data_IF_189375230255
#
_entry.id   IF_189375230255
#
_cell.length_a   1.000
_cell.length_b   1.000
_cell.length_c   1.000
_cell.angle_alpha   90.00
_cell.angle_beta   90.00
_cell.angle_gamma   90.00
#
_symmetry.space_group_name_H-M   'P 1'
#
loop_
_entity.id
_entity.type
_entity.pdbx_description
1 polymer ?
#
# COMPACT_ATOMS: atom_id res chain seq x y z
N UNK A 1 -22.60 6.06 -10.88
CA UNK A 1 -22.08 8.15 -10.43
C UNK A 1 -20.34 7.15 -10.19
N UNK A 2 -19.62 7.98 -10.77
CA UNK A 2 -18.21 7.60 -11.16
C UNK A 2 -17.60 8.48 -9.97
N UNK A 3 -17.01 7.69 -8.58
CA UNK A 3 -16.32 8.25 -8.26
C UNK A 3 -14.83 9.23 -8.10
N UNK A 4 -15.35 10.18 -9.18
CA UNK A 4 -14.10 11.48 -9.36
C UNK A 4 -14.34 12.54 -8.56
N UNK A 5 -13.54 12.39 -8.11
CA UNK A 5 -12.77 13.76 -6.77
C UNK A 5 -11.78 14.06 -7.00
N UNK A 6 -11.23 14.86 -8.49
CA UNK A 6 -9.99 15.27 -8.45
C UNK A 6 -9.76 16.36 -7.77
N UNK A 7 -8.51 16.67 -7.20
CA UNK A 7 -8.05 17.97 -6.60
C UNK A 7 -8.31 18.89 -7.67
N UNK A 8 -8.78 18.93 -8.98
CA UNK A 8 -8.49 19.85 -9.78
C UNK A 8 -10.05 20.57 -9.91
N UNK A 9 -10.80 19.90 -10.08
CA UNK A 9 -12.59 19.43 -9.87
C UNK A 9 -13.19 19.88 -8.14
N UNK A 10 -12.66 19.81 -7.36
CA UNK A 10 -13.14 19.61 -6.00
C UNK A 10 -11.98 20.45 -4.73
N UNK A 11 -11.51 21.40 -5.30
CA UNK A 11 -10.25 22.50 -4.48
C UNK A 11 -11.13 22.25 -3.07
N UNK A 12 -12.91 22.41 -2.97
CA UNK A 12 -13.31 23.01 -2.09
C UNK A 12 -13.07 21.84 -0.67
N UNK A 13 -12.92 20.99 -1.40
CA UNK A 13 -12.45 19.46 0.11
C UNK A 13 -11.10 19.72 0.61
N UNK A 14 -10.40 20.65 -0.41
CA UNK A 14 -8.74 20.32 0.29
C UNK A 14 -8.44 22.17 0.96
N UNK A 15 -9.68 22.94 1.43
CA UNK A 15 -9.21 24.38 1.78
C UNK A 15 -9.51 24.43 3.21
N UNK A 16 -9.76 23.35 3.80
CA UNK A 16 -9.56 23.06 5.08
C UNK A 16 -8.52 22.22 5.85
N UNK A 17 -7.92 21.12 4.76
CA UNK A 17 -7.00 20.80 5.23
C UNK A 17 -5.85 21.02 6.06
N UNK A 18 -5.28 20.45 7.45
CA UNK A 18 -4.12 20.96 7.49
C UNK A 18 -3.09 20.51 6.98
N UNK A 19 -2.23 20.78 6.33
CA UNK A 19 -1.39 20.20 5.28
C UNK A 19 -0.11 20.25 5.85
N UNK A 20 0.32 21.39 6.98
CA UNK A 20 1.85 21.27 7.57
C UNK A 20 1.99 19.86 8.56
N UNK A 21 0.88 19.26 9.00
CA UNK A 21 1.10 18.45 10.62
C UNK A 21 1.06 17.18 8.98
N UNK A 22 0.58 17.19 8.21
CA UNK A 22 0.80 16.09 7.30
C UNK A 22 2.13 15.58 6.46
N UNK A 23 2.41 17.02 5.57
CA UNK A 23 3.92 16.87 5.43
C UNK A 23 4.69 16.56 6.66
N UNK A 24 4.99 16.97 7.71
CA UNK A 24 5.78 16.74 8.54
C UNK A 24 5.84 15.05 8.90
N UNK A 25 4.69 14.23 8.84
CA UNK A 25 4.50 12.99 9.06
C UNK A 25 4.74 12.48 7.92
N UNK A 26 4.57 12.70 6.95
CA UNK A 26 4.99 12.35 5.63
C UNK A 26 6.77 12.00 5.73
N UNK A 27 7.05 13.46 5.85
CA UNK A 27 8.85 13.67 6.04
C UNK A 27 9.27 12.43 7.14
N UNK A 28 8.68 12.39 8.23
CA UNK A 28 9.04 11.30 8.93
C UNK A 28 8.92 9.86 8.71
N UNK A 29 8.50 9.62 8.15
CA UNK A 29 7.84 7.95 7.21
C UNK A 29 8.84 7.98 6.55
N UNK A 30 8.93 9.17 5.41
CA UNK A 30 10.00 8.72 4.46
C UNK A 30 11.62 8.92 4.70
N UNK A 31 11.69 9.90 5.43
CA UNK A 31 13.00 10.16 5.99
C UNK A 31 13.64 9.31 7.51
N UNK A 32 12.61 8.77 8.40
CA UNK A 32 13.14 8.45 9.26
C UNK A 32 12.58 7.02 9.14
N UNK A 33 11.76 6.51 10.08
CA UNK A 33 10.61 5.31 9.77
C UNK A 33 11.17 4.36 9.15
N UNK A 34 10.93 4.78 7.57
CA UNK A 34 10.88 3.50 6.61
C UNK A 34 12.79 3.11 6.17
N UNK A 35 13.38 4.13 6.14
CA UNK A 35 14.72 4.23 6.02
C UNK A 35 15.34 3.33 7.18
N UNK A 36 15.10 3.35 8.26
CA UNK A 36 15.40 2.70 9.39
C UNK A 36 14.85 1.49 9.90
N UNK A 37 13.76 1.44 9.19
CA UNK A 37 12.92 -0.08 9.39
C UNK A 37 13.61 -0.82 8.41
N UNK A 38 14.09 -0.11 7.57
CA UNK A 38 14.88 -1.28 6.31
C UNK A 38 16.41 -1.20 6.72
N UNK A 39 16.96 -0.47 7.70
CA UNK A 39 18.26 -0.82 7.78
C UNK A 39 18.23 -1.82 8.51
N UNK A 40 17.21 -1.47 9.88
CA UNK A 40 17.38 -3.14 10.72
C UNK A 40 16.91 -4.21 10.10
N UNK A 41 16.52 -4.45 9.06
CA UNK A 41 16.23 -5.43 8.12
C UNK A 41 16.94 -6.00 7.63
N UNK A 42 17.86 -4.87 6.99
CA UNK A 42 19.15 -5.72 6.38
C UNK A 42 20.06 -5.78 6.89
N UNK A 43 20.41 -5.29 8.39
CA UNK A 43 21.48 -5.57 9.50
C UNK A 43 20.90 -6.92 9.79
N UNK A 44 19.57 -7.56 10.08
CA UNK A 44 19.09 -9.24 10.56
C UNK A 44 20.03 -9.81 9.65
N UNK A 45 19.15 -9.28 8.25
CA UNK A 45 19.94 -10.17 7.23
C UNK A 45 20.10 -9.27 5.90
N UNK A 46 21.11 -9.69 5.61
CA UNK A 46 22.17 -8.64 5.10
C UNK A 46 21.87 -9.16 3.49
N UNK A 47 21.72 -8.32 2.42
CA UNK A 47 21.44 -8.96 1.15
C UNK A 47 22.59 -9.36 0.36
N UNK A 48 21.92 -10.73 -0.54
CA UNK A 48 22.66 -11.79 -1.30
C UNK A 48 23.39 -10.76 -2.24
N UNK A 49 24.74 -11.01 -1.80
CA UNK A 49 25.66 -9.86 -3.34
C UNK A 49 25.63 -10.21 -4.65
N UNK A 50 25.18 -11.51 -4.84
CA UNK A 50 25.34 -12.45 -5.72
C UNK A 50 23.80 -12.35 -7.10
N UNK A 51 23.68 -12.23 -7.78
CA UNK A 51 22.09 -12.58 -8.45
C UNK A 51 22.54 -14.15 -8.66
N UNK A 52 21.15 -14.54 -8.34
CA UNK A 52 20.61 -15.67 -8.46
C UNK A 52 21.04 -16.70 -9.84
N UNK A 53 20.19 -17.60 -10.16
CA UNK A 53 19.87 -17.62 -11.71
C UNK A 53 18.70 -16.93 -11.88
N UNK A 54 18.18 -16.46 -13.07
CA UNK A 54 17.04 -16.09 -13.32
C UNK A 54 15.85 -17.12 -13.09
N UNK A 55 15.77 -18.14 -12.73
CA UNK A 55 14.40 -18.80 -12.02
C UNK A 55 14.20 -18.85 -11.04
N UNK A 56 15.44 -18.67 -9.90
CA UNK A 56 15.61 -18.40 -8.95
C UNK A 56 14.96 -17.07 -8.00
N UNK A 57 15.21 -15.80 -8.99
CA UNK A 57 14.46 -14.69 -9.07
C UNK A 57 13.46 -14.55 -9.53
N UNK A 58 13.38 -15.21 -10.22
CA UNK A 58 11.59 -14.86 -10.98
C UNK A 58 10.48 -15.77 -10.17
N UNK A 59 11.22 -16.80 -8.97
CA UNK A 59 10.86 -17.49 -8.22
C UNK A 59 10.12 -16.44 -6.76
N UNK A 60 11.22 -15.61 -6.70
CA UNK A 60 10.79 -14.76 -5.56
C UNK A 60 9.82 -13.55 -6.30
N UNK A 61 10.02 -13.22 -7.20
CA UNK A 61 9.06 -12.21 -7.80
C UNK A 61 7.76 -12.46 -7.82
N UNK A 62 7.79 -14.01 -8.10
CA UNK A 62 6.29 -14.82 -8.06
C UNK A 62 5.89 -14.84 -6.57
N UNK A 63 6.43 -15.55 -5.76
CA UNK A 63 6.72 -15.62 -4.09
C UNK A 63 6.43 -13.86 -3.38
N UNK A 64 6.61 -13.11 -3.92
CA UNK A 64 6.36 -11.75 -3.44
C UNK A 64 5.13 -10.96 -3.76
N UNK A 65 4.94 -11.30 -5.01
CA UNK A 65 3.36 -10.89 -4.85
C UNK A 65 2.45 -12.14 -4.96
N UNK A 66 2.30 -13.74 -4.72
CA UNK A 66 1.46 -14.13 -3.50
C UNK A 66 1.49 -13.65 -2.26
N UNK A 67 2.38 -13.76 -1.81
CA UNK A 67 2.47 -13.70 -0.38
C UNK A 67 2.17 -12.18 0.08
N UNK A 68 2.62 -10.86 -0.94
CA UNK A 68 2.06 -9.71 -0.70
C UNK A 68 0.56 -9.27 -1.02
N UNK A 69 0.55 -9.78 -1.69
CA UNK A 69 -1.22 -10.02 -1.86
C UNK A 69 -1.95 -10.38 -0.46
N UNK A 70 -1.82 -11.57 0.08
CA UNK A 70 -2.10 -12.67 0.90
C UNK A 70 -1.98 -11.62 2.43
N UNK A 71 -0.80 -10.97 2.69
CA UNK A 71 -0.45 -9.86 3.45
C UNK A 71 -1.66 -8.91 3.58
N UNK A 72 -1.11 -8.34 2.32
CA UNK A 72 -1.35 -6.80 2.42
C UNK A 72 -3.11 -7.06 2.88
N UNK A 73 -3.71 -7.76 1.87
CA UNK A 73 -5.19 -7.91 2.48
C UNK A 73 -5.30 -8.14 4.05
N UNK A 74 -4.78 -8.80 4.32
CA UNK A 74 -4.96 -9.60 5.91
C UNK A 74 -5.02 -8.46 7.07
N UNK A 75 -3.87 -8.21 6.57
CA UNK A 75 -3.36 -6.92 7.66
C UNK A 75 -4.20 -5.51 7.30
N UNK A 76 -4.56 -5.29 5.93
CA UNK A 76 -5.54 -4.16 5.76
C UNK A 76 -6.94 -4.51 6.56
N UNK A 77 -7.57 -5.87 6.51
CA UNK A 77 -8.63 -5.90 6.97
C UNK A 77 -8.57 -6.08 8.38
N UNK A 78 -7.65 -6.54 9.00
CA UNK A 78 -7.04 -6.12 10.60
C UNK A 78 -7.31 -5.02 11.14
N UNK A 79 -7.07 -4.26 10.20
CA UNK A 79 -6.42 -3.09 10.44
C UNK A 79 -8.14 -1.98 10.35
N UNK A 80 -8.46 -2.17 10.01
CA UNK A 80 -10.19 -1.89 10.22
C UNK A 80 -11.01 -2.44 11.10
N UNK A 81 -10.50 -3.35 11.79
CA UNK A 81 -11.09 -4.18 13.57
C UNK A 81 -11.05 -2.63 14.07
N UNK A 82 -12.02 -2.59 15.17
CA UNK A 82 -11.91 -2.20 16.31
C UNK A 82 -10.56 -1.63 17.10
N UNK A 83 -10.19 -2.58 17.17
CA UNK A 83 -8.65 -2.23 18.20
C UNK A 83 -7.61 -1.63 17.55
N UNK A 84 -7.74 -2.41 16.22
CA UNK A 84 -6.10 -1.93 15.25
C UNK A 84 -6.96 -0.50 14.06
N UNK A 85 -7.69 0.25 14.41
CA UNK A 85 -7.91 0.98 13.41
C UNK A 85 -7.05 2.55 14.28
N UNK A 86 -7.46 2.46 15.14
CA UNK A 86 -6.67 3.84 15.84
C UNK A 86 -4.86 4.26 14.89
N UNK A 87 -4.45 3.11 14.04
CA UNK A 87 -3.18 3.15 13.71
C UNK A 87 -3.47 3.74 11.86
N UNK A 88 -4.93 2.72 11.46
CA UNK A 88 -4.88 3.08 10.32
C UNK A 88 -5.89 4.27 9.45
N UNK A 89 -6.79 4.85 10.75
CA UNK A 89 -7.85 5.93 11.25
C UNK A 89 -6.69 7.14 9.81
N UNK A 90 -5.64 7.63 10.16
CA UNK A 90 -4.39 8.43 9.68
C UNK A 90 -5.00 8.29 8.32
N UNK A 91 -4.61 6.86 7.59
CA UNK A 91 -4.18 6.87 6.41
C UNK A 91 -5.85 6.99 5.90
N UNK A 92 -7.37 6.95 6.26
CA UNK A 92 -8.10 6.87 5.88
C UNK A 92 -8.91 8.84 6.07
N UNK A 93 -7.81 9.64 6.95
CA UNK A 93 -8.11 10.96 7.00
C UNK A 93 -8.73 12.07 5.63
N UNK A 94 -7.91 11.32 4.98
CA UNK A 94 -8.17 11.55 3.41
C UNK A 94 -9.19 10.92 2.62
N UNK A 95 -10.23 11.45 2.51
CA UNK A 95 -11.25 10.60 1.78
C UNK A 95 -10.59 10.48 0.08
N UNK A 96 -10.10 11.41 -0.29
CA UNK A 96 -9.49 11.32 -1.47
C UNK A 96 -8.26 10.95 -1.59
N UNK A 97 -7.76 9.84 -2.01
CA UNK A 97 -6.50 9.01 -2.46
C UNK A 97 -5.19 10.22 -3.16
N UNK A 98 -4.18 10.66 -3.01
CA UNK A 98 -3.78 11.15 -3.43
C UNK A 98 -2.29 10.68 -3.40
N UNK A 99 -1.28 10.82 -3.96
CA UNK A 99 -0.01 9.78 -4.48
C UNK A 99 1.11 10.31 -3.29
N UNK A 100 0.88 12.06 -2.64
CA UNK A 100 1.56 12.23 -1.62
C UNK A 100 1.01 11.77 -0.25
N UNK A 101 -0.23 11.94 -0.19
CA UNK A 101 -1.15 11.13 1.13
C UNK A 101 -1.00 9.75 1.49
N UNK A 102 -0.42 9.03 0.20
CA UNK A 102 -0.38 7.46 0.38
C UNK A 102 0.62 6.92 1.11
N UNK A 103 1.41 7.86 1.90
CA UNK A 103 2.77 8.03 2.71
C UNK A 103 2.64 8.94 3.94
N UNK A 104 1.09 9.69 4.61
CA UNK A 104 0.17 10.30 5.70
C UNK A 104 -0.21 9.22 6.13
N UNK A 105 0.89 7.86 6.79
CA UNK A 105 0.48 7.22 7.62
C UNK A 105 0.91 6.89 9.26
N UNK A 106 0.23 5.92 10.14
CA UNK A 106 0.80 6.09 11.39
C UNK A 106 2.09 4.90 10.92
N UNK A 107 3.02 5.03 11.73
CA UNK A 107 4.92 4.53 11.09
C UNK A 107 4.26 3.31 11.50
N UNK A 108 3.26 2.26 12.30
CA UNK A 108 3.04 0.83 11.99
C UNK A 108 2.36 0.59 10.93
N UNK A 109 1.43 1.63 10.49
CA UNK A 109 0.63 1.11 8.97
C UNK A 109 1.78 0.82 7.56
N UNK A 110 2.40 2.06 8.09
CA UNK A 110 3.86 1.94 7.23
C UNK A 110 4.41 1.37 6.89
N UNK A 111 5.14 0.58 8.30
CA UNK A 111 5.89 -0.37 8.46
C UNK A 111 5.59 -1.51 7.84
N UNK A 112 4.61 -2.12 8.63
CA UNK A 112 4.35 -3.34 8.93
C UNK A 112 3.24 -3.89 7.91
N UNK A 113 2.04 -2.88 7.41
CA UNK A 113 1.11 -3.46 6.24
C UNK A 113 1.99 -3.03 4.88
N UNK A 114 2.11 -1.69 4.84
CA UNK A 114 2.98 -1.40 3.16
C UNK A 114 3.90 -2.55 2.96
N UNK A 115 5.33 -2.16 3.80
CA UNK A 115 6.56 -2.82 3.73
C UNK A 115 6.59 -4.32 4.17
N UNK A 116 6.09 -4.47 5.05
CA UNK A 116 5.75 -5.75 5.82
C UNK A 116 6.04 -7.39 5.23
N UNK A 117 5.42 -7.09 4.38
CA UNK A 117 5.57 -8.26 3.30
C UNK A 117 6.74 -8.30 2.67
N UNK A 118 6.97 -7.47 2.10
CA UNK A 118 9.15 -7.27 1.18
C UNK A 118 9.85 -7.26 2.48
N UNK A 119 9.54 -7.02 3.80
CA UNK A 119 10.31 -7.61 5.15
C UNK A 119 10.75 -8.96 5.35
N UNK A 120 9.89 -9.06 5.67
CA UNK A 120 8.89 -10.27 6.16
C UNK A 120 9.97 -11.67 5.34
N UNK A 121 9.74 -11.49 3.97
CA UNK A 121 9.32 -12.48 2.84
C UNK A 121 11.31 -12.34 2.85
N UNK A 122 11.97 -11.24 2.96
CA UNK A 122 13.42 -10.81 2.54
C UNK A 122 14.25 -11.48 4.02
N UNK A 123 13.34 -11.57 5.25
CA UNK A 123 14.10 -11.95 6.17
C UNK A 123 14.02 -13.98 6.46
N UNK A 124 13.48 -14.40 5.95
CA UNK A 124 12.65 -15.78 5.27
C UNK A 124 13.77 -16.43 4.20
N UNK A 125 14.03 -15.44 2.96
CA UNK A 125 14.20 -16.10 1.71
C UNK A 125 16.01 -15.31 1.66
N UNK A 126 16.14 -14.60 1.53
CA UNK A 126 17.48 -13.59 1.70
C UNK A 126 17.41 -12.75 -0.10
N UNK A 127 16.91 -11.54 0.12
CA UNK A 127 17.09 -11.45 -1.26
C UNK A 127 17.99 -10.60 -1.81
N UNK A 128 18.31 -11.07 -2.99
CA UNK A 128 19.78 -10.08 -3.63
C UNK A 128 18.99 -8.55 -3.84
N UNK A 129 20.31 -8.05 -3.98
CA UNK A 129 19.89 -6.66 -4.27
C UNK A 129 19.30 -6.28 -5.29
N UNK A 130 19.29 -6.91 -6.64
CA UNK A 130 18.35 -6.84 -7.73
C UNK A 130 16.77 -6.78 -7.37
N UNK A 131 16.63 -7.67 -6.17
CA UNK A 131 14.92 -7.94 -5.94
C UNK A 131 14.72 -6.85 -4.83
N UNK A 132 15.40 -6.70 -4.28
CA UNK A 132 15.16 -5.84 -3.07
C UNK A 132 14.68 -4.29 -3.97
N UNK A 133 15.81 -3.79 -5.12
CA UNK A 133 15.24 -3.03 -5.42
C UNK A 133 13.96 -2.92 -6.76
N UNK A 134 14.14 -4.16 -7.13
CA UNK A 134 12.88 -4.41 -8.15
C UNK A 134 11.60 -3.87 -7.33
N UNK A 135 11.53 -4.95 -6.43
CA UNK A 135 10.10 -5.37 -5.57
C UNK A 135 9.57 -3.52 -4.71
N UNK A 136 10.86 -3.30 -4.03
CA UNK A 136 10.55 -1.56 -3.18
C UNK A 136 10.32 -0.47 -4.33
N UNK A 137 10.68 -0.75 -5.37
CA UNK A 137 10.12 0.27 -6.84
C UNK A 137 9.15 0.14 -7.07
N UNK A 138 8.39 -1.54 -7.71
CA UNK A 138 7.07 -1.36 -7.71
C UNK A 138 6.48 -1.51 -6.76
N UNK A 139 6.44 -1.57 -5.31
CA UNK A 139 5.50 -1.57 -5.09
C UNK A 139 5.15 -0.04 -4.41
N UNK A 140 6.23 0.96 -4.30
CA UNK A 140 6.12 2.13 -4.69
C UNK A 140 5.06 2.77 -5.49
N UNK A 141 5.66 2.58 -6.56
CA UNK A 141 4.93 2.72 -8.26
C UNK A 141 3.25 2.11 -7.81
N UNK A 142 3.22 1.37 -7.31
CA UNK A 142 1.51 0.79 -6.72
C UNK A 142 0.77 1.54 -5.86
N UNK A 143 1.89 1.76 -4.91
CA UNK A 143 1.17 2.49 -3.73
C UNK A 143 1.07 4.14 -4.08
N UNK A 144 1.33 4.93 -4.96
CA UNK A 144 1.90 5.84 -5.36
C UNK A 144 0.80 6.57 -6.53
N UNK A 145 1.28 5.66 -7.40
CA UNK A 145 0.51 5.97 -9.04
C UNK A 145 -0.64 5.23 -8.95
N UNK A 146 -0.77 3.98 -8.72
CA UNK A 146 -1.61 2.68 -8.98
C UNK A 146 -3.26 3.11 -8.42
N UNK A 147 -2.74 3.28 -7.28
CA UNK A 147 -3.41 2.86 -6.02
C UNK A 147 -4.12 4.61 -5.49
N UNK A 148 -3.21 5.37 -6.09
CA UNK A 148 -3.24 6.67 -4.79
C UNK A 148 -2.92 7.99 -5.72
N UNK A 149 -3.19 8.06 -7.21
CA UNK A 149 -3.56 9.10 -8.36
C UNK A 149 -4.74 8.83 -8.79
N UNK A 150 -5.07 10.12 -9.01
CA UNK A 150 -6.40 10.80 -9.62
C UNK A 150 -6.50 10.12 -10.78
N UNK A 151 -5.10 9.06 -11.86
CA UNK A 151 -5.10 8.32 -13.04
C UNK A 151 -4.94 6.99 -12.89
N UNK A 152 -4.97 6.73 -11.75
CA UNK A 152 -5.29 5.05 -11.39
C UNK A 152 -6.32 4.65 -11.96
N UNK A 153 -6.04 3.71 -13.04
CA UNK A 153 -6.65 2.89 -14.15
C UNK A 153 -8.04 1.64 -12.92
N UNK A 154 -7.44 1.64 -11.98
CA UNK A 154 -8.42 0.67 -11.32
C UNK A 154 -8.94 2.00 -9.73
N UNK A 155 -10.09 2.03 -9.42
CA UNK A 155 -10.59 3.06 -8.19
C UNK A 155 -11.23 2.14 -6.91
N UNK A 156 -10.58 0.96 -6.91
CA UNK A 156 -10.51 0.12 -5.77
C UNK A 156 -10.58 0.51 -4.90
N UNK A 157 -9.56 1.13 -4.20
CA UNK A 157 -8.87 1.64 -3.76
C UNK A 157 -9.37 2.77 -3.07
N UNK A 158 -9.75 3.88 -4.06
CA UNK A 158 -10.69 5.27 -3.67
C UNK A 158 -11.74 4.43 -2.80
N UNK A 159 -12.13 3.42 -4.00
CA UNK A 159 -13.96 3.41 -3.28
C UNK A 159 -13.56 2.61 -1.80
N UNK A 160 -12.61 1.79 -1.64
CA UNK A 160 -12.08 1.55 -0.10
C UNK A 160 -11.98 2.69 0.95
N UNK A 161 -11.60 4.14 0.44
CA UNK A 161 -11.56 5.40 0.76
C UNK A 161 -13.06 5.88 1.34
N UNK A 162 -13.46 5.25 0.92
CA UNK A 162 -15.07 5.46 0.79
C UNK A 162 -15.97 5.13 1.25
N UNK A 163 -16.07 3.54 1.84
CA UNK A 163 -16.54 2.64 2.29
C UNK A 163 -16.30 1.98 3.27
N UNK A 164 -14.77 2.17 3.44
CA UNK A 164 -14.12 1.16 4.03
C UNK A 164 -13.88 -0.18 4.31
N UNK A 165 -15.40 -0.67 3.92
CA UNK A 165 -15.29 -2.43 4.72
C UNK A 165 -15.28 -3.59 2.97
N UNK A 166 -14.48 -2.77 1.96
CA UNK A 166 -14.68 -3.32 0.85
C UNK A 166 -13.23 -3.05 0.04
N UNK A 167 -12.64 -3.81 -0.87
CA UNK A 167 -11.52 -3.81 -1.86
C UNK A 167 -10.35 -3.66 -0.65
N UNK A 168 -9.93 -4.55 0.15
CA UNK A 168 -9.08 -4.65 0.93
C UNK A 168 -7.24 -5.11 0.23
N UNK A 169 -7.57 -5.95 -0.92
CA UNK A 169 -6.58 -5.87 -1.27
C UNK A 169 -5.49 -5.07 -2.50
N UNK A 170 -4.71 -6.25 -3.04
CA UNK A 170 -3.45 -5.14 -4.16
C UNK A 170 -4.64 -5.56 -5.49
N UNK A 171 -5.89 -5.62 -5.69
CA UNK A 171 -6.53 -5.66 -7.12
C UNK A 171 -5.93 -7.55 -7.61
N UNK A 172 -5.77 -7.73 -6.86
CA UNK A 172 -5.50 -9.58 -7.50
C UNK A 172 -6.26 -10.47 -7.08
N UNK A 173 -6.21 -11.36 -6.34
CA UNK A 173 -7.02 -12.54 -6.00
C UNK A 173 -7.52 -12.45 -4.12
N UNK A 174 -7.39 -11.57 -3.65
CA UNK A 174 -7.59 -11.68 -2.24
C UNK A 174 -9.02 -11.62 -2.02
N UNK A 175 -9.31 -10.02 -2.76
CA UNK A 175 -11.22 -9.91 -2.71
C UNK A 175 -12.01 -10.64 -3.14
N UNK A 176 -11.89 -11.23 -4.22
CA UNK A 176 -12.44 -12.28 -5.15
C UNK A 176 -12.46 -13.23 -4.28
N UNK A 177 -11.58 -14.21 -3.71
CA UNK A 177 -11.41 -15.34 -3.16
C UNK A 177 -12.60 -15.06 -1.24
N UNK A 178 -12.18 -13.64 -1.04
CA UNK A 178 -13.45 -13.68 0.28
C UNK A 178 -14.69 -12.84 0.13
N UNK A 179 -14.50 -12.36 -1.09
CA UNK A 179 -15.85 -11.57 -1.33
C UNK A 179 -16.06 -10.12 -0.96
N UNK A 180 -14.94 -9.63 -0.83
CA UNK A 180 -15.02 -8.53 -0.22
C UNK A 180 -14.84 -7.01 -1.33
N UNK A 181 -14.36 -7.82 -2.85
CA UNK A 181 -14.67 -6.81 -3.54
C UNK A 181 -15.90 -5.99 -4.23
N UNK A 182 -15.84 -4.81 -4.38
CA UNK A 182 -16.80 -4.28 -4.53
C UNK A 182 -17.18 -3.84 -6.63
N UNK A 183 -18.03 -4.23 -6.69
CA UNK A 183 -17.98 -4.79 -8.12
C UNK A 183 -19.23 -3.68 -8.64
N UNK A 184 -18.07 -2.50 -8.94
CA UNK A 184 -18.86 -1.31 -10.04
C UNK A 184 -20.16 -1.78 -11.13
N UNK A 185 -19.00 -2.79 -11.49
CA UNK A 185 -20.43 -3.47 -13.01
C UNK A 185 -21.56 -4.26 -12.30
N UNK A 186 -22.43 -3.92 -11.18
CA UNK A 186 -23.21 -4.91 -10.93
C UNK A 186 -24.56 -3.84 -10.78
N UNK A 187 -24.52 -2.87 -11.56
CA UNK A 187 -25.55 -1.78 -11.82
C UNK A 187 -25.64 -0.69 -12.83
N UNK A 188 -25.20 -1.40 -13.77
CA UNK A 188 -24.97 -0.54 -15.54
C UNK A 188 -25.93 -1.52 -16.64
N UNK A 189 -26.70 -1.90 -16.22
CA UNK A 189 -27.75 -2.10 -17.30
C UNK A 189 -29.38 -2.10 -16.29
N UNK A 190 -29.25 -0.55 -16.86
CA UNK A 190 -30.70 -0.34 -17.13
C UNK A 190 -30.92 1.03 -17.61
#
# INVERSE_FOLDING_TARGET
MSSYYDFSKNKDAYKNVDFSNKINNIFINVFIYLPLSLYITLTIQPIESNFHSIYFEAFHIFLNIVFGEIWFYTLHRIMHSKHFYKYHKMHHEMKETLGLFALYAHPFDAIIVNMGSIYVLHLLLQFSAFQVYLVGTYATINTVINSHSSIAHKQSHQIHHLKFNVNYGLDLFMDKIFHTGDNLNSNVTD
#
